data_IF_872709872154
#
_entry.id   IF_872709872154
#
_cell.length_a   1.000
_cell.length_b   1.000
_cell.length_c   1.000
_cell.angle_alpha   90.00
_cell.angle_beta   90.00
_cell.angle_gamma   90.00
#
_symmetry.space_group_name_H-M   'P 1'
#
loop_
_entity.id
_entity.type
_entity.pdbx_description
1 polymer ?
#
# COMPACT_ATOMS: atom_id res chain seq x y z
N UNK A 1 -15.75 30.38 20.57
CA UNK A 1 -16.76 29.65 20.61
C UNK A 1 -17.61 29.75 19.16
N UNK A 2 -16.51 28.75 18.25
CA UNK A 2 -17.10 28.44 16.98
C UNK A 2 -17.09 27.78 16.71
N UNK A 3 -18.38 26.37 16.64
CA UNK A 3 -18.25 25.24 16.24
C UNK A 3 -18.05 25.15 15.35
N UNK A 4 -17.39 24.12 14.26
CA UNK A 4 -17.17 24.27 12.82
C UNK A 4 -18.47 22.83 12.70
N UNK A 5 -19.10 23.08 11.99
CA UNK A 5 -20.14 21.73 11.28
C UNK A 5 -19.61 20.93 10.87
N UNK A 6 -19.80 19.72 10.87
CA UNK A 6 -19.19 18.98 9.73
C UNK A 6 -20.35 18.49 8.78
N UNK A 7 -20.12 19.00 7.70
CA UNK A 7 -20.79 18.98 6.60
C UNK A 7 -20.70 17.19 6.27
N UNK A 8 -21.63 16.81 6.61
CA UNK A 8 -21.91 15.36 5.89
C UNK A 8 -22.63 14.98 4.53
N UNK A 9 -21.99 14.69 3.92
CA UNK A 9 -22.15 15.01 2.62
C UNK A 9 -23.06 13.33 2.42
N UNK A 10 -23.74 13.26 1.74
CA UNK A 10 -24.41 11.67 1.94
C UNK A 10 -23.80 11.11 0.18
N UNK A 11 -23.48 10.16 0.55
CA UNK A 11 -22.77 9.21 -0.74
C UNK A 11 -23.46 8.57 -1.25
N UNK A 12 -23.27 9.52 -2.64
CA UNK A 12 -24.18 8.48 -3.72
C UNK A 12 -23.55 7.74 -4.38
N UNK A 13 -24.17 6.45 -4.26
CA UNK A 13 -24.11 5.26 -5.17
C UNK A 13 -24.23 5.35 -6.78
N UNK A 14 -23.13 5.64 -7.38
CA UNK A 14 -23.03 5.51 -8.63
C UNK A 14 -22.56 4.75 -9.13
N UNK A 15 -23.08 4.03 -9.72
CA UNK A 15 -22.20 2.31 -10.55
C UNK A 15 -21.72 3.06 -11.69
N UNK A 16 -20.27 3.29 -11.79
CA UNK A 16 -19.75 3.55 -12.58
C UNK A 16 -19.29 2.01 -13.55
N UNK A 17 -18.94 1.32 -14.22
CA UNK A 17 -18.80 -0.07 -15.03
C UNK A 17 -17.10 0.58 -15.38
N UNK A 18 -16.74 0.28 -15.36
CA UNK A 18 -15.05 0.03 -16.03
C UNK A 18 -14.33 0.44 -15.07
N UNK A 19 -13.34 -1.33 -14.04
CA UNK A 19 -12.53 -1.41 -13.48
C UNK A 19 -11.66 -2.29 -13.65
N UNK A 20 -10.47 -2.55 -14.95
CA UNK A 20 -9.35 -3.04 -14.81
C UNK A 20 -8.26 -2.58 -14.14
N UNK A 21 -7.82 -2.68 -12.85
CA UNK A 21 -6.78 -2.62 -12.15
C UNK A 21 -6.15 -3.59 -11.68
N UNK A 22 -5.31 -4.05 -12.10
CA UNK A 22 -3.96 -5.39 -11.61
C UNK A 22 -3.88 -5.70 -10.04
N UNK A 23 -4.25 -6.41 -9.50
CA UNK A 23 -4.04 -7.05 -8.16
C UNK A 23 -3.26 -7.76 -8.23
N UNK A 24 -2.20 -7.91 -8.40
CA UNK A 24 -0.77 -8.69 -8.54
C UNK A 24 -1.17 -9.80 -7.41
N UNK A 25 -1.71 -10.85 -7.56
CA UNK A 25 -1.85 -11.46 -6.51
C UNK A 25 -0.25 -12.21 -7.12
N UNK A 26 0.64 -12.42 -5.85
CA UNK A 26 1.82 -13.17 -6.44
C UNK A 26 1.20 -14.70 -6.34
N UNK A 27 1.41 -15.73 -7.80
CA UNK A 27 1.53 -16.57 -8.22
C UNK A 27 2.67 -17.04 -8.75
N UNK A 28 3.98 -17.66 -7.80
CA UNK A 28 4.89 -17.93 -8.76
C UNK A 28 4.83 -19.14 -9.68
N UNK A 29 4.60 -18.74 -10.89
CA UNK A 29 4.87 -19.52 -12.08
C UNK A 29 6.49 -19.40 -12.83
N UNK A 30 6.74 -21.24 -12.49
CA UNK A 30 8.20 -21.21 -13.24
C UNK A 30 8.61 -21.04 -14.69
N UNK A 31 8.90 -20.20 -15.34
CA UNK A 31 8.70 -20.39 -16.65
C UNK A 31 10.20 -20.17 -17.48
N UNK A 32 10.81 -21.30 -18.20
CA UNK A 32 12.52 -21.17 -18.88
C UNK A 32 11.66 -20.10 -20.37
N UNK A 33 12.80 -19.65 -20.38
CA UNK A 33 12.92 -19.22 -22.49
C UNK A 33 13.88 -18.31 -23.04
N UNK A 34 14.60 -18.48 -22.88
CA UNK A 34 15.56 -17.43 -24.40
C UNK A 34 14.87 -16.25 -25.04
N UNK A 35 15.67 -15.97 -25.62
CA UNK A 35 16.82 -15.25 -26.24
C UNK A 35 16.42 -14.24 -27.57
N UNK A 36 17.35 -13.05 -27.67
CA UNK A 36 18.16 -12.19 -28.26
C UNK A 36 16.64 -11.86 -29.13
N UNK A 37 17.38 -10.22 -29.73
CA UNK A 37 17.94 -9.51 -30.62
C UNK A 37 18.18 -7.91 -30.70
N UNK A 38 19.58 -7.76 -30.48
CA UNK A 38 19.93 -6.45 -31.33
C UNK A 38 19.49 -5.10 -31.80
N UNK A 39 20.08 -3.79 -31.07
CA UNK A 39 20.09 -2.68 -31.54
C UNK A 39 19.97 -2.83 -33.12
N UNK A 40 19.71 -1.00 -33.27
CA UNK A 40 19.98 -0.35 -34.68
C UNK A 40 19.77 0.70 -33.67
N UNK A 41 21.06 1.62 -33.42
CA UNK A 41 21.29 3.49 -33.94
C UNK A 41 20.24 4.25 -35.20
N UNK A 42 19.81 5.44 -34.90
CA UNK A 42 20.29 6.61 -36.17
C UNK A 42 19.83 7.91 -35.32
N UNK A 43 20.70 8.86 -35.53
CA UNK A 43 20.82 9.97 -34.72
C UNK A 43 20.01 11.30 -35.15
N UNK A 44 19.81 11.79 -34.80
CA UNK A 44 18.41 12.74 -34.79
C UNK A 44 18.77 14.52 -34.83
N UNK A 45 17.80 15.27 -35.79
CA UNK A 45 18.92 16.61 -36.39
C UNK A 45 18.49 17.47 -35.35
N UNK A 46 18.59 18.91 -34.81
CA UNK A 46 18.86 19.78 -33.90
C UNK A 46 17.51 20.53 -33.75
N UNK A 47 16.67 20.31 -34.44
CA UNK A 47 14.91 21.01 -34.51
C UNK A 47 13.95 19.97 -33.53
N UNK A 48 14.47 19.33 -33.07
CA UNK A 48 13.83 18.08 -31.78
C UNK A 48 13.93 19.01 -30.45
N UNK A 49 14.96 19.83 -30.21
CA UNK A 49 15.13 20.15 -28.65
C UNK A 49 14.59 21.22 -28.41
N UNK A 50 13.87 22.29 -29.82
CA UNK A 50 13.09 23.16 -29.64
C UNK A 50 11.43 22.62 -29.31
N UNK A 51 11.28 21.54 -29.62
CA UNK A 51 9.91 20.93 -29.22
C UNK A 51 9.82 20.17 -28.00
N UNK A 52 10.95 20.10 -28.00
CA UNK A 52 10.85 18.80 -26.30
C UNK A 52 10.71 20.51 -25.63
N UNK A 53 11.24 21.89 -25.33
CA UNK A 53 11.43 22.27 -24.60
C UNK A 53 10.02 23.15 -24.60
N UNK A 54 9.07 23.07 -25.53
CA UNK A 54 7.89 23.59 -26.01
C UNK A 54 7.02 22.62 -25.29
N UNK A 55 7.04 21.15 -25.35
CA UNK A 55 6.35 20.08 -24.81
C UNK A 55 6.50 20.20 -23.44
N UNK A 56 7.37 20.00 -22.57
CA UNK A 56 7.89 20.40 -21.12
C UNK A 56 7.35 21.74 -20.72
N UNK A 57 6.49 22.97 -21.31
CA UNK A 57 6.20 23.97 -20.92
C UNK A 57 4.79 23.75 -21.02
N UNK A 58 3.97 22.93 -21.99
CA UNK A 58 2.96 22.46 -22.25
C UNK A 58 2.49 21.37 -21.01
N UNK A 59 3.67 20.98 -20.70
CA UNK A 59 3.11 19.73 -19.33
C UNK A 59 2.42 20.45 -18.10
N UNK A 60 2.81 21.70 -17.98
CA UNK A 60 2.22 22.23 -16.99
C UNK A 60 0.20 23.25 -17.27
N UNK A 61 -0.23 22.80 -18.53
CA UNK A 61 -1.37 23.42 -19.04
C UNK A 61 -2.23 21.99 -18.96
N UNK A 62 -1.68 20.70 -18.91
CA UNK A 62 -3.64 19.78 -18.96
C UNK A 62 -3.70 19.13 -17.66
N UNK A 63 -4.16 19.53 -16.79
CA UNK A 63 -4.44 19.01 -15.38
C UNK A 63 -6.02 20.17 -15.06
N UNK A 64 -7.27 20.34 -15.66
CA UNK A 64 -8.25 21.04 -15.33
C UNK A 64 -9.27 20.08 -15.49
N UNK A 65 -9.26 19.12 -14.54
CA UNK A 65 -10.71 18.64 -13.81
C UNK A 65 -10.34 18.37 -12.36
N UNK A 66 -11.00 18.76 -11.79
CA UNK A 66 -11.11 18.83 -10.45
C UNK A 66 -10.25 18.11 -9.03
N UNK A 67 -8.75 17.92 -9.24
CA UNK A 67 -8.02 17.44 -8.61
C UNK A 67 -7.27 18.16 -7.88
N UNK A 68 -6.80 17.86 -6.44
CA UNK A 68 -6.25 18.98 -5.92
C UNK A 68 -4.67 18.13 -6.44
N UNK A 69 -4.04 19.73 -6.43
CA UNK A 69 -2.14 18.88 -6.83
C UNK A 69 -1.74 18.34 -5.27
N UNK A 70 -0.46 17.55 -5.95
CA UNK A 70 0.18 16.90 -5.02
C UNK A 70 0.82 17.62 -3.73
N UNK A 71 1.07 18.95 -4.12
CA UNK A 71 1.41 20.55 -3.03
C UNK A 71 0.49 20.25 -1.79
N UNK A 72 -0.98 20.52 -2.75
CA UNK A 72 -2.17 20.77 -1.70
C UNK A 72 -2.42 18.95 -0.86
N UNK A 73 -2.33 18.32 -1.78
CA UNK A 73 -2.36 16.62 -0.72
C UNK A 73 -1.37 16.49 -0.07
N UNK A 74 -0.13 17.01 0.05
CA UNK A 74 0.72 16.81 0.75
C UNK A 74 0.51 17.89 2.07
N UNK A 75 -0.05 19.31 1.65
CA UNK A 75 -0.20 19.73 3.23
C UNK A 75 -1.91 19.40 3.49
N UNK A 76 -2.96 18.77 2.78
CA UNK A 76 -4.18 18.19 3.61
C UNK A 76 -3.77 17.38 4.25
N UNK A 77 -2.26 16.20 4.10
CA UNK A 77 -2.19 15.34 4.91
C UNK A 77 -1.44 15.13 6.31
N UNK A 78 -0.86 16.24 6.32
CA UNK A 78 0.18 16.10 7.14
C UNK A 78 -0.55 16.92 8.59
N UNK A 79 -1.56 16.67 8.53
CA UNK A 79 -2.07 17.01 10.41
C UNK A 79 -2.64 15.49 10.39
N UNK A 80 -3.34 14.69 9.67
CA UNK A 80 -3.49 13.12 9.94
C UNK A 80 -2.00 12.14 10.91
N UNK A 81 -2.67 11.36 11.93
CA UNK A 81 -1.94 10.91 12.59
C UNK A 81 -1.78 9.53 11.55
N UNK A 82 -2.67 8.60 10.80
CA UNK A 82 -2.26 7.61 10.06
C UNK A 82 -2.58 7.99 8.43
N UNK A 83 -1.35 8.15 7.69
CA UNK A 83 -1.24 7.59 6.36
C UNK A 83 -1.19 6.94 5.19
N UNK A 84 -2.36 6.36 4.60
CA UNK A 84 -1.69 5.14 3.54
C UNK A 84 -1.34 5.61 2.47
N UNK A 85 -0.50 5.01 1.84
CA UNK A 85 0.32 5.77 0.34
C UNK A 85 -0.21 3.93 -0.29
N UNK A 86 -1.31 3.66 -0.83
CA UNK A 86 -1.72 2.75 -1.82
C UNK A 86 -0.97 2.88 -3.02
N UNK A 87 0.33 1.70 -3.35
CA UNK A 87 0.70 1.45 -4.03
C UNK A 87 0.61 0.17 -5.13
N UNK A 88 0.85 0.55 -6.56
CA UNK A 88 0.57 -0.54 -7.51
C UNK A 88 2.27 -1.22 -7.24
N UNK A 89 3.22 -2.37 -6.42
CA UNK A 89 3.95 -2.82 -5.89
C UNK A 89 5.15 -2.95 -7.47
N UNK A 90 5.21 -2.76 -8.28
CA UNK A 90 6.08 -2.96 -9.34
C UNK A 90 6.42 -1.66 -9.91
N UNK A 91 5.84 -0.48 -9.43
CA UNK A 91 5.69 0.90 -10.25
C UNK A 91 6.88 1.72 -9.31
N UNK A 92 7.56 1.91 -10.42
CA UNK A 92 8.86 2.65 -9.47
C UNK A 92 8.35 4.09 -9.89
N UNK A 93 7.40 4.58 -10.28
CA UNK A 93 6.61 6.08 -9.81
C UNK A 93 6.04 5.88 -8.68
N UNK A 94 5.51 5.19 -8.22
CA UNK A 94 4.65 4.96 -6.89
C UNK A 94 5.41 5.02 -5.96
N UNK A 95 7.01 4.24 -5.68
CA UNK A 95 8.29 3.87 -4.97
C UNK A 95 9.14 5.28 -4.80
N UNK A 96 8.88 6.22 -5.91
CA UNK A 96 9.58 7.26 -5.97
C UNK A 96 8.61 8.23 -5.29
N UNK A 97 7.38 8.68 -5.56
CA UNK A 97 6.26 9.37 -4.44
C UNK A 97 6.20 8.96 -3.27
N UNK A 98 6.49 7.84 -2.46
CA UNK A 98 6.14 7.29 -1.37
C UNK A 98 7.44 8.12 -0.60
N UNK A 99 8.44 7.72 -1.17
CA UNK A 99 9.79 8.32 -0.60
C UNK A 99 10.04 9.87 -0.56
N UNK A 100 9.65 10.75 -1.43
CA UNK A 100 9.04 12.26 -1.69
C UNK A 100 8.40 12.39 -0.81
N UNK A 101 6.92 11.59 -0.32
CA UNK A 101 5.96 12.17 0.96
C UNK A 101 6.83 11.95 2.17
N UNK A 102 7.48 10.51 2.70
CA UNK A 102 8.16 10.19 3.64
C UNK A 102 9.15 11.38 3.91
N UNK A 103 9.68 11.88 2.86
CA UNK A 103 11.04 13.22 3.45
C UNK A 103 10.54 14.21 3.45
N UNK A 104 9.42 14.91 2.93
CA UNK A 104 8.34 16.04 3.12
C UNK A 104 7.72 15.96 4.80
N UNK A 105 7.16 15.05 5.50
CA UNK A 105 6.59 14.44 6.39
C UNK A 105 7.68 14.67 7.32
N UNK A 106 8.68 13.66 7.04
CA UNK A 106 9.93 13.26 8.29
C UNK A 106 10.70 14.40 8.48
N UNK A 107 10.89 15.55 7.50
CA UNK A 107 11.00 16.65 7.94
C UNK A 107 10.35 17.48 9.00
N UNK A 108 9.35 17.57 9.12
CA UNK A 108 8.22 18.24 9.32
C UNK A 108 8.03 17.58 11.60
N UNK A 109 8.30 16.16 11.38
CA UNK A 109 7.49 15.51 12.49
C UNK A 109 8.23 14.02 12.34
N UNK A 110 7.97 13.44 14.10
CA UNK A 110 8.15 12.12 14.41
C UNK A 110 7.30 11.56 13.33
N UNK A 111 8.12 10.44 12.63
CA UNK A 111 7.69 9.57 11.76
C UNK A 111 7.75 8.12 12.51
N UNK A 112 6.85 7.36 11.71
CA UNK A 112 7.35 5.61 11.22
C UNK A 112 6.94 5.00 10.23
N UNK A 113 7.37 4.03 9.55
CA UNK A 113 7.06 3.62 8.26
C UNK A 113 6.27 2.38 8.51
N UNK A 114 5.36 2.04 8.41
CA UNK A 114 4.63 0.71 8.49
C UNK A 114 5.09 0.18 6.89
N UNK A 115 5.19 -1.24 6.61
CA UNK A 115 5.65 -1.73 5.62
C UNK A 115 4.62 -3.20 5.54
N UNK A 116 4.12 -3.33 4.47
CA UNK A 116 3.34 -4.52 4.08
C UNK A 116 4.21 -5.41 3.84
N UNK A 117 4.91 -5.17 3.01
CA UNK A 117 6.49 -5.87 2.15
C UNK A 117 6.90 -7.19 3.67
N UNK A 118 7.38 -6.65 4.78
CA UNK A 118 7.52 -7.01 5.88
C UNK A 118 6.54 -7.93 6.84
N UNK A 119 6.37 -9.60 7.18
CA UNK A 119 5.99 -9.93 8.32
C UNK A 119 6.08 -9.60 9.25
N UNK A 120 5.35 -10.03 10.31
CA UNK A 120 5.49 -9.51 11.72
C UNK A 120 6.36 -10.08 12.74
N UNK A 121 6.64 -11.76 12.28
CA UNK A 121 7.87 -12.31 12.76
C UNK A 121 9.37 -11.47 12.32
N UNK A 122 9.26 -11.21 11.03
CA UNK A 122 10.77 -10.19 10.88
C UNK A 122 10.91 -8.49 11.61
N UNK A 123 10.26 -8.53 12.56
CA UNK A 123 10.89 -7.09 13.14
C UNK A 123 11.86 -7.07 13.88
N UNK A 124 12.37 -8.40 14.54
CA UNK A 124 13.74 -8.20 15.36
C UNK A 124 14.68 -8.01 13.89
N UNK A 125 14.70 -8.33 12.62
CA UNK A 125 15.62 -8.10 11.92
C UNK A 125 15.04 -6.98 11.38
N UNK A 126 14.47 -6.17 11.17
CA UNK A 126 14.03 -4.71 10.94
C UNK A 126 14.90 -3.91 12.12
N UNK A 127 14.73 -4.22 13.45
CA UNK A 127 15.56 -3.72 13.99
C UNK A 127 17.18 -3.56 14.33
N UNK A 128 17.24 -4.56 14.04
CA UNK A 128 18.75 -4.84 14.31
C UNK A 128 19.60 -4.16 12.70
N UNK A 129 18.48 -4.30 11.70
CA UNK A 129 19.37 -3.14 10.75
C UNK A 129 19.45 -1.98 10.88
N UNK A 130 18.50 -1.41 11.27
CA UNK A 130 17.96 0.30 12.57
C UNK A 130 19.20 0.43 12.96
N UNK A 131 19.57 -0.67 14.05
CA UNK A 131 20.86 -0.62 14.92
C UNK A 131 22.38 -1.02 14.63
N UNK A 132 22.16 -0.74 12.79
CA UNK A 132 23.89 -0.94 12.40
C UNK A 132 24.02 -2.68 12.77
N UNK A 133 23.99 -3.06 13.09
CA UNK A 133 23.92 -4.56 13.85
C UNK A 133 23.82 -5.59 12.39
N UNK A 134 23.41 -5.56 11.46
CA UNK A 134 23.33 -6.39 10.43
C UNK A 134 23.12 -5.28 9.37
N UNK A 135 24.18 -5.95 8.22
CA UNK A 135 24.01 -5.73 6.69
C UNK A 135 22.49 -5.31 6.03
N UNK A 136 22.69 -4.98 4.77
CA UNK A 136 20.99 -4.64 3.83
C UNK A 136 20.79 -5.98 3.82
N UNK A 137 22.05 -6.60 2.85
CA UNK A 137 22.44 -8.24 2.27
C UNK A 137 21.55 -9.37 3.41
N UNK A 138 21.80 -8.68 4.76
CA UNK A 138 21.78 -9.53 5.71
C UNK A 138 20.04 -9.53 5.96
N UNK A 139 19.80 -8.42 6.07
CA UNK A 139 18.59 -7.88 6.54
C UNK A 139 17.46 -8.64 4.86
N UNK A 140 17.72 -8.37 3.62
CA UNK A 140 16.96 -9.47 2.65
C UNK A 140 17.21 -10.98 3.30
N UNK A 141 18.22 -11.31 3.24
CA UNK A 141 18.30 -13.01 3.60
C UNK A 141 17.50 -13.77 4.78
N UNK A 142 17.81 -12.51 6.00
CA UNK A 142 16.80 -13.20 7.21
C UNK A 142 15.68 -12.53 6.96
N UNK A 143 15.24 -11.67 6.55
CA UNK A 143 13.78 -11.85 6.27
C UNK A 143 13.17 -12.61 5.41
N UNK A 144 14.00 -13.48 4.66
CA UNK A 144 13.61 -13.86 3.52
C UNK A 144 12.78 -13.00 2.66
N UNK A 145 12.81 -11.93 2.10
CA UNK A 145 12.42 -11.01 1.02
C UNK A 145 12.28 -11.72 0.18
N UNK A 146 13.01 -11.82 -0.79
CA UNK A 146 12.87 -12.69 -2.45
C UNK A 146 12.02 -13.58 -1.96
N UNK A 147 11.51 -14.60 -1.13
CA UNK A 147 11.09 -15.40 -1.64
C UNK A 147 9.34 -15.41 -0.56
N UNK A 148 8.91 -14.11 0.35
CA UNK A 148 7.88 -13.83 0.89
C UNK A 148 6.86 -12.84 0.18
N UNK A 149 8.51 -12.10 -0.30
CA UNK A 149 7.42 -11.01 -1.23
C UNK A 149 7.32 -10.53 -2.79
N UNK A 150 8.67 -10.90 -3.16
CA UNK A 150 9.35 -11.36 -4.34
C UNK A 150 9.17 -10.46 -5.30
N UNK A 151 8.87 -9.25 -4.75
CA UNK A 151 9.17 -7.39 -5.84
C UNK A 151 10.81 -7.34 -5.58
N UNK A 152 11.25 -6.78 -6.86
CA UNK A 152 12.46 -5.96 -7.15
C UNK A 152 12.89 -5.40 -5.42
N UNK A 153 13.73 -5.63 -4.84
CA UNK A 153 14.31 -4.49 -3.46
C UNK A 153 14.82 -3.55 -3.81
N UNK A 154 15.09 -2.87 -4.86
CA UNK A 154 15.40 -1.83 -5.36
C UNK A 154 14.41 -0.75 -5.57
N UNK A 155 13.16 -1.49 -5.90
CA UNK A 155 12.10 -0.55 -5.25
C UNK A 155 11.89 0.16 -3.92
N UNK A 156 11.83 -0.73 -2.82
CA UNK A 156 11.89 -0.05 -1.60
C UNK A 156 13.19 0.18 -1.03
N UNK A 157 14.57 -0.12 -1.41
CA UNK A 157 15.65 -0.03 -1.52
C UNK A 157 15.76 1.74 -0.27
N UNK A 158 15.84 2.55 -1.44
CA UNK A 158 15.57 3.67 -0.88
C UNK A 158 14.96 4.38 -0.18
N UNK A 159 13.85 3.75 0.20
CA UNK A 159 13.00 4.17 1.74
C UNK A 159 13.58 3.75 2.64
N UNK A 160 14.10 2.13 2.67
CA UNK A 160 14.88 1.65 3.87
C UNK A 160 15.58 2.15 4.29
N UNK A 161 16.79 2.65 2.94
CA UNK A 161 17.91 3.34 3.55
C UNK A 161 17.89 4.39 4.09
N UNK A 162 16.78 5.45 3.27
CA UNK A 162 16.26 6.96 4.15
C UNK A 162 15.98 6.69 5.77
N UNK A 163 14.89 5.82 5.76
CA UNK A 163 14.80 5.69 7.23
C UNK A 163 15.61 5.15 8.12
N UNK A 164 16.83 4.23 7.48
CA UNK A 164 18.04 3.83 8.78
C UNK A 164 18.94 4.81 9.04
N UNK A 165 19.32 5.82 7.64
CA UNK A 165 19.97 7.30 7.59
C UNK A 165 19.47 8.23 8.58
N UNK A 166 17.84 8.33 9.12
CA UNK A 166 17.38 9.09 9.80
C UNK A 166 16.88 8.69 10.89
N UNK A 167 17.13 7.31 11.26
CA UNK A 167 16.71 6.79 12.95
C UNK A 167 14.50 6.65 12.70
N UNK A 168 14.42 6.52 11.61
CA UNK A 168 12.79 6.22 11.38
C UNK A 168 12.66 5.01 11.86
N UNK A 169 11.89 4.66 12.67
CA UNK A 169 11.02 3.14 13.15
C UNK A 169 10.82 2.78 11.61
N UNK A 170 11.08 1.54 11.05
CA UNK A 170 10.09 0.74 10.08
C UNK A 170 9.35 -0.30 11.13
N UNK A 171 7.92 -0.93 10.65
CA UNK A 171 7.26 -1.45 11.26
C UNK A 171 7.15 -2.49 10.25
N UNK A 172 7.21 -3.80 10.71
CA UNK A 172 6.80 -5.17 9.98
C UNK A 172 4.80 -4.85 9.97
N UNK A 173 4.14 -5.14 9.11
CA UNK A 173 2.62 -5.35 9.38
C UNK A 173 2.07 -6.37 9.01
N UNK A 174 2.64 -6.98 8.16
CA UNK A 174 1.72 -8.09 7.76
C UNK A 174 2.02 -9.63 8.07
N UNK A 175 0.84 -10.21 7.75
CA UNK A 175 0.66 -11.60 8.24
C UNK A 175 1.44 -12.30 7.66
N UNK A 176 2.33 -13.12 8.70
CA UNK A 176 2.78 -14.52 8.13
C UNK A 176 2.02 -15.59 7.20
N UNK A 177 3.06 -15.56 5.55
CA UNK A 177 2.43 -16.18 4.62
C UNK A 177 1.68 -17.04 4.69
N UNK A 178 2.22 -18.26 6.03
CA UNK A 178 1.86 -19.39 5.90
C UNK A 178 0.28 -19.88 6.46
N UNK A 179 0.07 -18.27 7.45
CA UNK A 179 -1.00 -18.24 8.19
C UNK A 179 -2.22 -17.74 7.21
N UNK A 180 -1.74 -17.05 6.17
CA UNK A 180 -2.86 -16.36 5.24
C UNK A 180 -3.29 -17.44 4.05
N UNK A 181 -2.15 -18.36 3.95
CA UNK A 181 -2.25 -19.72 3.27
C UNK A 181 -3.24 -20.41 3.70
N UNK A 182 -2.91 -20.91 5.14
CA UNK A 182 -3.52 -21.74 5.49
C UNK A 182 -5.61 -21.32 5.78
N UNK A 183 -5.75 -20.12 5.81
CA UNK A 183 -6.90 -19.66 5.92
C UNK A 183 -7.70 -19.20 4.58
N UNK A 184 -6.99 -19.13 3.73
CA UNK A 184 -7.31 -19.09 1.79
C UNK A 184 -7.81 -20.76 1.46
N UNK A 185 -6.83 -21.57 2.29
CA UNK A 185 -7.50 -22.80 1.86
C UNK A 185 -8.76 -23.71 2.49
N UNK A 186 -8.18 -23.54 4.24
CA UNK A 186 -8.55 -24.13 5.27
C UNK A 186 -9.70 -23.38 5.65
N UNK A 187 -9.82 -22.02 5.57
CA UNK A 187 -11.16 -21.22 6.50
C UNK A 187 -10.27 -20.81 8.03
N UNK A 188 -10.80 -19.72 8.66
CA UNK A 188 -10.16 -18.57 10.00
C UNK A 188 -10.31 -20.14 10.73
N UNK A 189 -11.30 -20.98 11.15
CA UNK A 189 -11.49 -21.76 11.84
C UNK A 189 -10.13 -22.97 11.76
N UNK A 190 -9.37 -23.12 11.18
CA UNK A 190 -8.42 -23.73 10.71
C UNK A 190 -7.53 -23.55 11.58
N UNK A 191 -7.51 -22.17 11.96
CA UNK A 191 -6.28 -21.99 12.63
C UNK A 191 -5.96 -22.09 14.44
N UNK A 192 -4.14 -22.32 14.96
CA UNK A 192 -4.61 -23.06 16.08
C UNK A 192 -3.00 -22.82 16.34
N UNK A 193 -2.83 -22.69 17.67
CA UNK A 193 -1.49 -22.65 18.39
C UNK A 193 -0.12 -21.54 17.88
N UNK A 194 0.66 -21.54 17.46
CA UNK A 194 1.53 -21.17 16.85
C UNK A 194 0.86 -20.14 15.75
N UNK A 195 0.09 -20.21 14.97
CA UNK A 195 -0.25 -19.45 13.99
C UNK A 195 -1.21 -18.33 14.44
N UNK A 196 -1.44 -18.57 16.06
CA UNK A 196 -2.43 -16.96 16.18
C UNK A 196 -1.35 -16.49 17.21
N UNK A 197 0.27 -16.23 16.82
CA UNK A 197 0.84 -15.59 17.35
C UNK A 197 1.13 -14.32 16.93
N UNK A 198 0.79 -13.86 15.59
CA UNK A 198 0.87 -12.80 14.86
C UNK A 198 0.03 -12.19 13.97
N UNK A 199 -1.34 -12.42 14.93
CA UNK A 199 -2.46 -11.95 13.70
C UNK A 199 -3.18 -11.84 14.95
N UNK A 200 -4.65 -10.90 14.96
CA UNK A 200 -5.01 -9.88 16.08
C UNK A 200 -6.31 -11.27 16.37
N UNK A 201 -6.98 -11.64 18.09
CA UNK A 201 -7.67 -12.36 18.30
C UNK A 201 -8.61 -12.93 17.22
N UNK A 202 -8.89 -14.50 16.73
CA UNK A 202 -10.03 -14.86 16.05
C UNK A 202 -11.19 -13.97 15.61
N UNK A 203 -11.76 -13.63 16.99
CA UNK A 203 -13.04 -13.03 17.31
C UNK A 203 -13.19 -11.36 16.78
N UNK A 204 -11.80 -11.10 16.56
CA UNK A 204 -11.50 -9.85 15.95
C UNK A 204 -11.92 -9.70 14.71
N UNK A 205 -11.59 -10.77 14.21
CA UNK A 205 -11.47 -10.51 12.46
C UNK A 205 -12.97 -10.64 11.76
N UNK A 206 -13.23 -9.38 11.78
CA UNK A 206 -14.68 -9.15 11.08
C UNK A 206 -14.52 -9.70 9.58
N UNK A 207 -15.12 -10.26 8.97
CA UNK A 207 -15.71 -11.27 7.97
C UNK A 207 -17.22 -10.39 7.28
N UNK A 208 -17.33 -9.73 7.60
CA UNK A 208 -19.26 -9.93 8.21
C UNK A 208 -19.68 -7.93 6.95
N UNK A 209 -18.37 -7.04 6.53
CA UNK A 209 -18.66 -6.05 5.70
C UNK A 209 -18.74 -6.82 3.97
N UNK A 210 -20.07 -7.09 4.32
CA UNK A 210 -20.79 -7.39 2.65
C UNK A 210 -20.68 -6.25 1.54
N UNK A 211 -20.27 -5.01 1.77
CA UNK A 211 -19.46 -4.11 0.97
C UNK A 211 -18.25 -4.82 0.08
N UNK A 212 -17.14 -4.43 1.34
CA UNK A 212 -16.32 -5.29 0.78
C UNK A 212 -16.04 -6.39 0.20
N UNK A 213 -16.87 -7.29 0.93
CA UNK A 213 -16.67 -8.66 -0.14
C UNK A 213 -17.60 -8.94 -1.24
N UNK A 214 -18.51 -7.98 -1.55
CA UNK A 214 -19.06 -7.40 -3.39
C UNK A 214 -17.33 -6.92 -4.03
N UNK A 215 -17.04 -6.04 -3.86
CA UNK A 215 -15.36 -5.54 -3.78
C UNK A 215 -14.47 -6.19 -4.75
N UNK A 216 -13.88 -7.26 -3.05
CA UNK A 216 -13.12 -8.35 -3.31
C UNK A 216 -13.56 -9.34 -4.70
N UNK A 217 -15.09 -9.59 -4.29
CA UNK A 217 -15.34 -10.83 -5.71
C UNK A 217 -15.75 -10.30 -7.12
N UNK A 218 -15.32 -8.81 -7.07
CA UNK A 218 -15.15 -8.31 -8.70
C UNK A 218 -14.28 -9.29 -8.81
N UNK A 219 -12.76 -8.57 -7.92
CA UNK A 219 -11.39 -9.08 -8.29
C UNK A 219 -11.08 -10.27 -8.34
N UNK A 220 -11.77 -11.02 -7.49
CA UNK A 220 -11.75 -12.75 -7.27
C UNK A 220 -12.44 -13.44 -8.58
N UNK A 221 -13.27 -12.92 -9.67
CA UNK A 221 -13.71 -13.28 -10.30
C UNK A 221 -13.04 -12.72 -11.69
N UNK A 222 -12.27 -11.36 -11.57
CA UNK A 222 -11.77 -10.94 -12.97
C UNK A 222 -10.35 -12.13 -13.40
N UNK A 223 -9.59 -12.81 -11.93
CA UNK A 223 -8.55 -12.97 -12.25
C UNK A 223 -8.86 -14.85 -11.98
N UNK A 224 -9.98 -15.22 -12.62
CA UNK A 224 -10.22 -16.75 -12.99
C UNK A 224 -10.85 -17.49 -12.07
N UNK A 225 -11.21 -16.75 -10.68
CA UNK A 225 -11.66 -17.38 -9.45
C UNK A 225 -12.50 -19.04 -9.49
N UNK A 226 -13.35 -18.45 -10.45
CA UNK A 226 -14.42 -19.46 -10.81
C UNK A 226 -13.50 -20.87 -11.69
N UNK A 227 -12.47 -20.70 -12.47
CA UNK A 227 -11.85 -21.74 -12.44
C UNK A 227 -10.90 -22.48 -11.47
N UNK A 228 -10.66 -21.94 -10.41
CA UNK A 228 -9.77 -22.30 -9.64
C UNK A 228 -10.52 -22.86 -8.76
N UNK A 229 -9.98 -23.89 -7.81
CA UNK A 229 -10.37 -24.75 -6.44
C UNK A 229 -10.45 -24.01 -5.59
N UNK A 230 -10.05 -22.84 -5.46
CA UNK A 230 -10.45 -21.96 -4.43
C UNK A 230 -12.02 -21.57 -3.72
N UNK A 231 -12.22 -21.51 -2.60
CA UNK A 231 -13.47 -21.13 -1.93
C UNK A 231 -13.44 -19.74 -1.95
N UNK A 232 -14.31 -19.08 -2.42
CA UNK A 232 -13.97 -17.47 -2.48
C UNK A 232 -14.04 -17.26 -0.96
N UNK A 233 -15.42 -18.15 -0.12
CA UNK A 233 -15.46 -17.36 1.69
C UNK A 233 -14.16 -17.69 1.93
N UNK A 234 -12.92 -18.44 1.99
CA UNK A 234 -11.44 -18.45 2.36
C UNK A 234 -10.69 -17.74 1.98
N UNK A 235 -10.81 -17.10 0.67
CA UNK A 235 -10.19 -15.69 -0.10
C UNK A 235 -10.66 -14.42 0.72
N UNK A 236 -11.83 -14.59 0.63
CA UNK A 236 -12.14 -13.03 1.75
C UNK A 236 -11.44 -13.48 2.93
N UNK A 237 -11.92 -14.27 3.93
CA UNK A 237 -10.95 -14.50 4.69
C UNK A 237 -9.86 -14.00 5.07
N UNK A 238 -8.93 -14.67 4.15
CA UNK A 238 -7.60 -14.39 4.08
C UNK A 238 -6.96 -13.19 3.71
N UNK A 239 -7.88 -12.14 2.83
CA UNK A 239 -7.59 -11.06 2.43
C UNK A 239 -8.16 -10.44 3.96
N UNK A 240 -8.97 -9.96 4.53
CA UNK A 240 -9.53 -9.65 5.75
C UNK A 240 -8.92 -9.95 6.89
N UNK A 241 -7.94 -10.71 7.12
CA UNK A 241 -6.92 -11.34 8.38
C UNK A 241 -5.90 -10.73 7.71
N UNK A 242 -5.39 -10.08 6.74
CA UNK A 242 -3.79 -9.56 6.20
C UNK A 242 -4.54 -7.97 6.79
N UNK A 243 -5.96 -7.62 6.25
CA UNK A 243 -6.24 -5.82 6.50
C UNK A 243 -5.85 -6.25 8.20
N UNK A 244 -6.74 -6.82 8.83
CA UNK A 244 -7.12 -6.74 10.39
C UNK A 244 -5.65 -7.02 10.81
N UNK A 245 -4.93 -7.73 10.88
CA UNK A 245 -3.47 -7.42 11.15
C UNK A 245 -2.50 -6.64 11.19
N UNK A 246 -2.85 -5.94 9.69
CA UNK A 246 -1.68 -4.73 9.41
C UNK A 246 -2.40 -3.39 10.33
N UNK A 247 -3.76 -3.15 10.26
CA UNK A 247 -4.37 -2.35 11.16
C UNK A 247 -4.15 -2.70 12.62
N UNK A 248 -3.93 -3.66 13.36
CA UNK A 248 -3.85 -4.20 14.34
C UNK A 248 -2.29 -3.44 15.35
N UNK A 249 -1.41 -3.70 13.80
CA UNK A 249 -0.12 -3.25 14.52
C UNK A 249 0.18 -1.28 14.37
N UNK A 250 -0.65 -0.98 13.04
CA UNK A 250 -0.92 0.62 13.35
C UNK A 250 -1.76 0.75 14.49
N UNK A 251 -2.20 0.48 14.83
CA UNK A 251 -3.12 0.75 16.08
C UNK A 251 -2.06 0.57 17.63
N UNK A 252 -1.51 -0.27 17.41
CA UNK A 252 -0.16 -0.52 18.29
C UNK A 252 0.85 0.07 18.72
N UNK A 253 1.14 0.96 17.52
CA UNK A 253 1.90 2.17 17.35
C UNK A 253 1.51 3.27 17.54
N UNK A 254 0.48 3.62 17.43
CA UNK A 254 -0.24 5.12 17.53
C UNK A 254 -0.46 4.83 19.33
N UNK A 255 -1.02 3.87 19.89
CA UNK A 255 -1.22 3.37 21.59
C UNK A 255 -0.01 3.60 21.91
N UNK A 256 1.08 3.16 21.54
CA UNK A 256 2.86 3.20 21.85
C UNK A 256 3.58 4.11 22.06
N UNK A 257 3.07 4.96 20.91
CA UNK A 257 3.19 6.82 21.14
C UNK A 257 2.28 7.60 20.17
N UNK A 258 1.05 7.85 20.96
CA UNK A 258 0.16 8.85 20.35
C UNK A 258 0.98 10.26 19.73
N UNK A 259 2.17 10.48 19.43
CA UNK A 259 2.41 11.95 19.10
C UNK A 259 3.50 11.71 17.69
N UNK A 260 3.34 10.43 17.06
CA UNK A 260 3.85 9.94 16.16
C UNK A 260 2.97 9.63 15.13
N UNK A 261 3.54 10.01 13.94
CA UNK A 261 3.09 10.19 12.98
C UNK A 261 3.09 8.48 12.05
N UNK A 262 1.86 7.48 11.70
CA UNK A 262 2.59 5.99 11.09
C UNK A 262 2.29 5.99 9.55
N UNK A 263 3.05 6.26 8.69
CA UNK A 263 2.94 6.17 7.30
C UNK A 263 3.05 4.52 6.74
N UNK A 264 2.19 4.48 6.59
CA UNK A 264 1.93 2.89 5.97
C UNK A 264 1.57 2.65 4.68
N UNK A 265 3.21 1.81 3.84
CA UNK A 265 3.21 2.01 2.78
C UNK A 265 2.17 0.03 2.18
N UNK A 266 1.43 0.02 1.51
CA UNK A 266 0.63 -1.05 0.81
C UNK A 266 0.20 -0.59 -0.07
N UNK A 267 -0.36 -2.18 -0.66
CA UNK A 267 -1.21 -2.32 -2.26
C UNK A 267 -2.13 -1.34 -1.98
N UNK A 268 -2.39 -0.52 -2.92
CA UNK A 268 -3.94 0.05 -3.65
C UNK A 268 -4.93 -0.60 -3.25
N UNK A 269 -5.22 -1.96 -3.27
CA UNK A 269 -6.46 -2.92 -2.86
C UNK A 269 -6.40 -2.76 -1.19
N UNK A 270 -6.01 -2.51 -0.18
CA UNK A 270 -5.98 -2.63 0.72
C UNK A 270 -6.78 -0.98 1.74
N UNK A 271 -6.47 -0.03 0.84
CA UNK A 271 -7.19 1.41 1.37
C UNK A 271 -8.37 1.19 0.64
N UNK A 272 -8.51 1.03 -0.73
CA UNK A 272 -9.51 1.39 -1.62
C UNK A 272 -11.10 1.19 -1.21
N UNK A 273 -11.82 2.58 -1.52
CA UNK A 273 -13.11 2.61 -0.82
C UNK A 273 -13.03 3.27 0.69
N UNK A 274 -11.93 2.60 1.23
CA UNK A 274 -11.20 2.44 3.15
C UNK A 274 -12.00 1.08 3.65
N UNK A 275 -12.38 0.48 2.87
CA UNK A 275 -12.76 -1.47 3.14
C UNK A 275 -12.11 -1.92 3.99
N UNK A 276 -10.38 -1.59 3.59
CA UNK A 276 -9.12 -2.31 3.84
C UNK A 276 -8.85 -2.07 5.49
N UNK A 277 -7.56 -1.60 5.42
CA UNK A 277 -7.27 -1.17 6.58
C UNK A 277 -7.86 0.54 7.36
N UNK A 278 -8.05 1.04 6.53
CA UNK A 278 -8.47 2.48 6.98
C UNK A 278 -9.94 2.18 7.72
N UNK A 279 -10.91 1.45 7.63
CA UNK A 279 -12.13 0.75 8.53
C UNK A 279 -11.83 0.22 9.90
N UNK A 280 -10.35 -1.02 9.72
CA UNK A 280 -10.43 -1.43 10.43
C UNK A 280 -9.91 -0.48 11.78
N UNK A 281 -8.36 0.49 11.46
CA UNK A 281 -8.03 0.96 12.01
C UNK A 281 -8.66 2.42 12.74
N UNK A 282 -10.19 2.73 12.07
CA UNK A 282 -11.19 3.53 12.61
C UNK A 282 -12.23 2.60 13.45
N UNK A 283 -11.91 1.40 13.07
CA UNK A 283 -13.33 0.33 14.35
C UNK A 283 -12.40 0.77 15.48
N UNK A 284 -11.05 0.33 14.98
CA UNK A 284 -10.27 0.11 17.14
C UNK A 284 -10.13 1.84 17.32
N UNK A 285 -9.73 2.99 16.88
CA UNK A 285 -9.61 3.96 17.29
C UNK A 285 -10.63 5.08 16.64
N UNK A 286 -11.62 5.15 17.22
CA UNK A 286 -12.86 6.37 16.38
C UNK A 286 -12.80 7.61 16.23
N UNK A 287 -11.83 8.04 16.94
CA UNK A 287 -11.16 9.44 16.87
C UNK A 287 -10.00 9.97 16.44
N UNK A 288 -8.95 9.10 15.69
CA UNK A 288 -8.17 9.35 14.81
C UNK A 288 -8.31 10.11 13.37
N UNK A 289 -7.27 10.81 13.01
CA UNK A 289 -7.15 11.08 12.12
C UNK A 289 -6.47 10.55 11.00
N UNK A 290 -7.02 10.37 9.90
CA UNK A 290 -6.32 8.93 8.98
C UNK A 290 -6.39 9.55 7.62
N UNK A 291 -5.38 9.58 6.56
CA UNK A 291 -6.32 9.83 5.27
C UNK A 291 -5.25 8.73 4.32
N UNK A 292 -6.26 8.08 3.58
CA UNK A 292 -5.79 7.26 2.21
C UNK A 292 -5.11 8.35 1.18
N UNK A 293 -3.89 7.79 0.78
CA UNK A 293 -3.65 8.04 -0.73
C UNK A 293 -3.51 7.25 -1.65
N UNK A 294 -4.08 7.17 -2.81
CA UNK A 294 -3.44 6.43 -4.29
C UNK A 294 -2.61 7.02 -4.54
N UNK A 295 -1.56 6.31 -5.17
CA UNK A 295 -0.53 6.65 -6.04
C UNK A 295 -0.63 6.22 -7.44
N UNK A 296 -0.83 7.07 -8.59
CA UNK A 296 -1.74 6.73 -10.17
C UNK A 296 -0.69 7.49 -10.70
N UNK A 297 0.44 6.83 -11.84
CA UNK A 297 0.21 7.55 -13.18
C UNK A 297 -0.45 8.43 -13.77
N UNK A 298 -0.08 9.42 -14.31
CA UNK A 298 -0.72 10.74 -14.48
C UNK A 298 -1.83 10.28 -16.04
N UNK A 299 -1.89 9.41 -16.85
CA UNK A 299 -2.47 9.03 -17.81
C UNK A 299 -3.48 8.23 -17.55
N UNK A 300 -3.35 7.56 -16.10
CA UNK A 300 -4.71 7.15 -15.33
C UNK A 300 -5.99 7.78 -14.79
N UNK A 301 -7.42 7.44 -15.23
CA UNK A 301 -8.24 7.95 -14.61
C UNK A 301 -8.12 8.13 -13.02
N UNK A 302 -8.39 8.99 -12.32
CA UNK A 302 -8.92 9.27 -10.91
C UNK A 302 -10.52 8.81 -10.46
N UNK A 303 -10.21 8.04 -9.71
CA UNK A 303 -11.42 7.74 -9.11
C UNK A 303 -11.91 8.14 -7.45
N UNK A 304 -12.51 9.68 -7.52
CA UNK A 304 -12.54 10.10 -6.48
C UNK A 304 -12.88 9.32 -5.13
N UNK A 305 -13.56 8.22 -5.18
CA UNK A 305 -14.57 7.53 -4.21
C UNK A 305 -13.37 6.54 -3.76
N UNK A 306 -12.18 6.04 -4.63
CA UNK A 306 -11.64 5.72 -3.96
C UNK A 306 -10.76 5.01 -2.99
N UNK A 307 -10.01 6.52 -2.43
CA UNK A 307 -9.30 6.76 -1.40
C UNK A 307 -9.50 8.56 -1.34
N UNK A 308 -9.23 9.13 -0.31
CA UNK A 308 -9.25 10.12 -0.02
C UNK A 308 -8.54 11.14 -0.69
N UNK A 309 -7.28 10.82 -1.77
CA UNK A 309 -6.41 11.98 -2.06
C UNK A 309 -5.74 10.85 -3.44
N UNK A 310 -5.98 11.45 -4.28
CA UNK A 310 -4.93 11.09 -5.36
C UNK A 310 -3.55 11.77 -5.89
N UNK A 311 -2.68 10.57 -5.63
CA UNK A 311 -0.82 11.69 -6.08
C UNK A 311 -0.49 11.23 -7.06
N UNK A 312 -0.51 11.87 -8.03
CA UNK A 312 0.03 11.78 -9.60
C UNK A 312 1.57 11.80 -9.44
N UNK A 313 1.97 10.46 -9.93
CA UNK A 313 3.32 9.89 -9.96
C UNK A 313 4.05 10.02 -11.45
N UNK A 314 5.22 9.80 -11.86
CA UNK A 314 6.19 10.55 -13.03
C UNK A 314 6.12 9.27 -13.59
#
# INVERSE_FOLDING_TARGET
MLTCDRLSYPKSHSKSRYWLGLLSLALVTLSLGCSNSSAQTSGTAPSELEEQVQLAQQSDAINSDDGISNEETLEAITSNQVIYLGETHSSEGDHAAQLEIIQALGAQQDIAIGLEMFQRPFQPVLDRYLADEISEEALIEQSEYETRWGYDWELYAPIIRYAKENSIPLIALNTPAEVTRQVATDGLDSLSGDALTYIPPVDEIDTTDEAYKESISEVFNAHGGAGHSLNFENFFAAQVLWDETMAEQIVSQIEADPTRQVIALVGEGHIAYDYGIPNRVERRLPEIEQASVRLIPADQPTDADFADFSWITE
#
